data_IF_839932875155
#
_entry.id   IF_839932875155
#
_cell.length_a   1.000
_cell.length_b   1.000
_cell.length_c   1.000
_cell.angle_alpha   90.00
_cell.angle_beta   90.00
_cell.angle_gamma   90.00
#
_symmetry.space_group_name_H-M   'P 1'
#
loop_
_entity.id
_entity.type
_entity.pdbx_description
1 polymer ?
#
# COMPACT_ATOMS: atom_id res chain seq x y z
N UNK A 1 -18.36 -10.70 -4.42
CA UNK A 1 -18.56 -10.88 -3.96
C UNK A 1 -17.38 -9.41 -3.98
N UNK A 2 -17.32 -9.08 -2.61
CA UNK A 2 -16.79 -8.20 -2.43
C UNK A 2 -14.98 -8.40 -2.07
N UNK A 3 -14.29 -9.27 -2.85
CA UNK A 3 -13.41 -8.87 -2.55
C UNK A 3 -12.39 -8.41 -3.61
N UNK A 4 -13.66 -7.52 -4.47
CA UNK A 4 -12.74 -6.54 -5.30
C UNK A 4 -12.44 -5.56 -4.63
N UNK A 5 -11.89 -5.33 -3.40
CA UNK A 5 -11.57 -4.30 -2.89
C UNK A 5 -10.29 -4.41 -2.22
N UNK A 6 -9.61 -5.54 -2.50
CA UNK A 6 -8.64 -6.01 -2.18
C UNK A 6 -7.09 -5.90 -2.98
N UNK A 7 -6.12 -5.34 -3.41
CA UNK A 7 -5.48 -4.72 -4.31
C UNK A 7 -3.96 -5.33 -4.12
N UNK A 8 -2.82 -5.87 -4.61
CA UNK A 8 -1.91 -6.49 -4.47
C UNK A 8 -1.06 -5.68 -5.13
N UNK A 9 0.43 -5.02 -4.48
CA UNK A 9 1.44 -4.57 -5.47
C UNK A 9 2.54 -5.07 -5.38
N UNK A 10 3.45 -5.64 -6.30
CA UNK A 10 4.01 -6.13 -6.05
C UNK A 10 5.66 -5.40 -5.96
N UNK A 11 6.83 -5.45 -5.09
CA UNK A 11 7.46 -4.55 -4.85
C UNK A 11 8.84 -4.84 -5.69
N UNK A 12 10.02 -4.49 -5.31
CA UNK A 12 11.09 -4.40 -6.60
C UNK A 12 11.22 -6.21 -6.06
N UNK A 13 11.72 -6.22 -4.67
CA UNK A 13 12.26 -7.69 -4.16
C UNK A 13 11.22 -8.47 -3.96
N UNK A 14 11.36 -9.14 -3.15
CA UNK A 14 11.06 -10.51 -2.58
C UNK A 14 9.47 -10.32 -1.22
N UNK A 15 9.16 -9.68 -1.65
CA UNK A 15 7.85 -8.76 -0.92
C UNK A 15 7.08 -8.25 -1.77
N UNK A 16 5.63 -7.87 -1.18
CA UNK A 16 4.76 -7.78 -1.64
C UNK A 16 3.54 -6.43 -0.49
N UNK A 17 2.78 -5.65 -0.85
CA UNK A 17 2.26 -4.94 -0.64
C UNK A 17 0.62 -5.41 -0.69
N UNK A 18 -0.01 -5.50 -0.33
CA UNK A 18 -1.48 -5.95 0.06
C UNK A 18 -2.55 -4.65 0.87
N UNK A 19 -3.25 -4.14 -0.30
CA UNK A 19 -3.76 -3.28 -0.21
C UNK A 19 -5.47 -3.61 0.07
N UNK A 20 -6.46 -3.14 0.85
CA UNK A 20 -7.93 -4.08 1.41
C UNK A 20 -8.70 -2.89 2.06
N UNK A 21 -9.90 -2.88 1.85
CA UNK A 21 -10.58 -1.96 2.11
C UNK A 21 -12.04 -2.95 3.00
N UNK A 22 -11.74 -2.40 4.46
CA UNK A 22 -12.47 -2.75 5.16
C UNK A 22 -13.32 -1.95 6.13
N UNK A 23 -14.73 -2.33 5.77
CA UNK A 23 -15.36 -0.98 6.66
C UNK A 23 -15.12 0.44 5.87
N UNK A 24 -14.67 1.21 6.68
CA UNK A 24 -14.24 2.72 6.84
C UNK A 24 -12.44 2.85 6.58
N UNK A 25 -12.08 1.72 6.54
CA UNK A 25 -10.79 1.64 6.91
C UNK A 25 -9.62 1.34 6.01
N UNK A 26 -8.60 1.58 5.50
CA UNK A 26 -7.62 0.80 4.82
C UNK A 26 -6.67 0.15 5.25
N UNK A 27 -6.65 -1.63 5.25
CA UNK A 27 -5.77 -2.31 6.06
C UNK A 27 -4.53 -2.53 4.64
N UNK A 28 -3.47 -2.26 5.22
CA UNK A 28 -2.29 -2.57 4.39
C UNK A 28 -1.48 -3.46 5.10
N UNK A 29 -1.48 -4.62 4.41
CA UNK A 29 0.07 -5.19 5.02
C UNK A 29 1.26 -6.00 3.73
N UNK A 30 2.30 -5.47 4.90
CA UNK A 30 3.84 -5.61 3.60
C UNK A 30 3.77 -6.95 4.17
N UNK A 31 4.34 -7.87 3.08
CA UNK A 31 4.60 -9.86 3.45
C UNK A 31 5.89 -9.38 2.46
N UNK A 32 6.71 -9.86 3.59
CA UNK A 32 8.54 -10.24 3.18
C UNK A 32 8.42 -12.06 2.58
N UNK A 33 8.76 -12.21 1.77
CA UNK A 33 8.36 -13.77 0.91
C UNK A 33 9.89 -14.24 1.20
N UNK A 34 10.78 -13.71 1.99
CA UNK A 34 11.99 -13.91 2.05
C UNK A 34 12.25 -14.81 3.47
N UNK A 35 11.26 -14.28 4.03
CA UNK A 35 10.95 -14.61 5.30
C UNK A 35 9.90 -15.32 5.83
N UNK A 36 9.61 -16.39 5.75
CA UNK A 36 8.38 -17.33 6.59
C UNK A 36 7.86 -16.73 7.05
N UNK A 37 6.29 -16.19 7.12
CA UNK A 37 5.46 -16.31 8.15
C UNK A 37 6.08 -13.91 8.52
N UNK A 38 6.69 -13.95 7.97
CA UNK A 38 7.00 -12.34 8.44
C UNK A 38 6.08 -11.45 7.54
N UNK A 39 4.71 -10.57 8.10
CA UNK A 39 4.97 -10.03 7.69
C UNK A 39 3.67 -8.44 8.65
N UNK A 40 3.66 -7.31 8.21
CA UNK A 40 3.53 -6.27 8.92
C UNK A 40 2.05 -5.20 8.51
N UNK A 41 0.94 -5.38 9.31
CA UNK A 41 -0.03 -4.61 8.96
C UNK A 41 -0.45 -3.19 9.92
N UNK A 42 -0.95 -2.49 8.78
CA UNK A 42 -1.21 -1.51 9.65
C UNK A 42 -2.55 -0.82 9.15
N UNK A 43 -3.22 -0.13 9.88
CA UNK A 43 -4.76 0.27 9.55
C UNK A 43 -4.61 1.71 9.25
N UNK A 44 -5.88 2.25 8.18
CA UNK A 44 -4.97 3.59 7.99
C UNK A 44 -7.04 4.09 8.08
N UNK A 45 -7.16 5.48 8.71
CA UNK A 45 -8.15 6.13 8.22
C UNK A 45 -8.56 6.38 7.26
N UNK A 46 -9.67 7.01 6.48
CA UNK A 46 -9.98 7.99 5.21
C UNK A 46 -8.93 8.80 5.37
N UNK A 47 -9.11 9.78 6.45
CA UNK A 47 -8.21 10.88 6.62
C UNK A 47 -6.58 10.35 6.26
N UNK A 48 -6.60 9.73 6.86
CA UNK A 48 -4.84 9.15 6.46
C UNK A 48 -4.38 8.81 5.25
N UNK A 49 -5.41 8.11 4.45
CA UNK A 49 -5.43 7.83 3.14
C UNK A 49 -5.17 8.71 2.53
N UNK A 50 -6.28 9.58 2.67
CA UNK A 50 -6.23 10.57 1.81
C UNK A 50 -4.71 11.57 1.56
N UNK A 51 -4.23 11.53 2.94
CA UNK A 51 -2.47 12.22 3.00
C UNK A 51 -1.81 11.63 2.50
N UNK A 52 -1.89 9.48 2.68
CA UNK A 52 -1.15 9.27 2.12
C UNK A 52 -0.99 9.26 0.37
N UNK A 53 -2.49 9.21 -0.21
CA UNK A 53 -2.46 9.74 -1.13
C UNK A 53 -1.60 10.47 -1.94
N UNK A 54 -1.90 12.14 -1.18
CA UNK A 54 -1.32 13.34 -1.95
C UNK A 54 0.07 12.92 -1.77
N UNK A 55 0.52 12.40 -0.63
CA UNK A 55 1.82 12.24 -0.56
C UNK A 55 2.92 11.41 -1.83
N UNK A 56 1.42 10.21 -2.28
CA UNK A 56 2.37 9.74 -2.98
C UNK A 56 2.15 10.13 -4.32
N UNK A 57 1.44 10.89 -4.75
CA UNK A 57 1.43 11.42 -5.93
C UNK A 57 2.70 12.61 -6.23
N UNK A 58 2.66 12.85 -4.81
CA UNK A 58 4.08 13.96 -5.05
C UNK A 58 5.71 13.07 -5.45
N UNK A 59 5.69 12.29 -4.82
CA UNK A 59 6.17 11.74 -4.88
C UNK A 59 6.59 10.70 -6.38
N UNK A 60 5.34 10.12 -6.74
CA UNK A 60 5.26 9.96 -7.98
C UNK A 60 6.18 10.45 -9.06
N UNK A 61 5.79 12.30 -8.79
CA UNK A 61 6.00 13.13 -9.66
C UNK A 61 7.70 13.04 -9.81
N UNK A 62 8.23 12.71 -8.40
CA UNK A 62 10.00 12.54 -8.33
C UNK A 62 10.69 11.53 -9.00
N UNK A 63 10.16 10.36 -9.26
CA UNK A 63 10.16 8.90 -9.54
C UNK A 63 9.96 9.08 -10.87
N UNK A 64 9.15 9.41 -11.49
CA UNK A 64 9.15 9.76 -12.75
C UNK A 64 10.00 10.63 -13.85
N UNK A 65 10.11 11.67 -13.17
CA UNK A 65 11.15 12.61 -13.89
C UNK A 65 12.16 12.92 -13.65
N UNK A 66 12.39 12.62 -12.13
CA UNK A 66 13.60 13.18 -11.54
C UNK A 66 13.35 14.23 -11.22
N UNK A 67 12.48 15.40 -12.04
CA UNK A 67 12.67 16.81 -11.88
C UNK A 67 11.39 17.20 -11.56
N UNK A 68 11.48 18.42 -11.28
CA UNK A 68 10.27 18.59 -10.47
C UNK A 68 9.57 20.25 -10.45
#
# INVERSE_FOLDING_TARGET
MEEENVIKVQTKGLSSVHLQVCDDVLRMTIADHSQEGKSVAVTLSRQQVNELAVNLLLLKKRLQGGVL
#
